data_IF_409075964137
#
_entry.id   IF_409075964137
#
_cell.length_a   1.000
_cell.length_b   1.000
_cell.length_c   1.000
_cell.angle_alpha   90.00
_cell.angle_beta   90.00
_cell.angle_gamma   90.00
#
_symmetry.space_group_name_H-M   'P 1'
#
loop_
_entity.id
_entity.type
_entity.pdbx_description
1 polymer ?
#
# COMPACT_ATOMS: atom_id res chain seq x y z
N UNK A 1 14.89 -7.84 2.91
CA UNK A 1 13.76 -7.55 2.48
C UNK A 1 13.06 -7.05 4.08
N UNK A 2 12.88 -5.87 4.38
CA UNK A 2 12.77 -4.74 5.66
C UNK A 2 12.21 -5.95 5.95
N UNK A 3 12.19 -6.06 7.64
CA UNK A 3 11.50 -6.36 8.88
C UNK A 3 10.25 -6.16 9.34
N UNK A 4 9.66 -6.99 9.61
CA UNK A 4 7.92 -7.15 10.05
C UNK A 4 7.53 -5.59 11.05
N UNK A 5 8.79 -4.95 11.96
CA UNK A 5 8.68 -4.35 12.30
C UNK A 5 8.78 -3.04 11.62
N UNK A 6 9.51 -2.93 10.35
CA UNK A 6 9.93 -1.59 9.95
C UNK A 6 8.96 -0.85 9.07
N UNK A 7 8.04 -2.01 8.38
CA UNK A 7 7.46 -2.37 7.58
C UNK A 7 6.21 -1.48 8.46
N UNK A 8 6.17 -1.78 9.82
CA UNK A 8 4.82 -1.15 10.83
C UNK A 8 5.52 -0.25 11.10
N UNK A 9 6.72 0.44 11.05
CA UNK A 9 6.48 1.74 11.34
C UNK A 9 6.23 2.51 10.53
N UNK A 10 7.08 2.29 8.90
CA UNK A 10 6.77 3.07 8.24
C UNK A 10 5.32 3.59 7.79
N UNK A 11 4.48 2.27 8.16
CA UNK A 11 2.71 1.89 7.57
C UNK A 11 2.21 3.54 8.95
N UNK A 12 2.67 2.78 9.95
CA UNK A 12 2.16 3.75 11.39
C UNK A 12 2.85 5.54 10.92
N UNK A 13 3.64 6.11 10.41
CA UNK A 13 4.36 7.52 10.45
C UNK A 13 3.29 8.09 8.72
N UNK A 14 3.32 7.02 7.88
CA UNK A 14 2.01 7.76 6.57
C UNK A 14 0.77 7.52 6.85
N UNK A 15 0.42 6.83 8.13
CA UNK A 15 -1.03 6.56 8.75
C UNK A 15 -2.05 8.03 8.77
N UNK A 16 -1.26 9.26 9.44
CA UNK A 16 -1.82 10.36 9.48
C UNK A 16 -1.77 11.19 8.12
N UNK A 17 -1.28 10.91 6.90
CA UNK A 17 -0.87 11.88 6.02
C UNK A 17 -2.12 11.19 5.19
N UNK A 18 -2.44 9.41 4.93
CA UNK A 18 -3.30 9.39 4.50
C UNK A 18 -4.84 8.85 4.63
N UNK A 19 -4.71 8.43 5.83
CA UNK A 19 -6.29 8.09 7.04
C UNK A 19 -7.22 9.27 5.80
N UNK A 20 -7.97 8.92 5.30
CA UNK A 20 -9.44 10.26 4.88
C UNK A 20 -8.85 11.24 3.76
N UNK A 21 -7.61 11.38 3.55
CA UNK A 21 -7.05 12.12 1.94
C UNK A 21 -7.28 11.14 0.64
N UNK A 22 -7.68 11.81 -0.25
CA UNK A 22 -8.25 11.47 -1.93
C UNK A 22 -7.04 11.80 -2.53
N UNK A 23 -6.99 10.45 -2.94
CA UNK A 23 -5.54 10.11 -4.36
C UNK A 23 -6.15 10.80 -4.91
N UNK A 24 -5.59 11.97 -5.31
CA UNK A 24 -5.59 12.75 -6.52
C UNK A 24 -4.66 12.14 -7.80
N UNK A 25 -3.82 11.32 -7.86
CA UNK A 25 -3.04 10.56 -9.10
C UNK A 25 -2.15 10.07 -8.05
N UNK A 26 -2.61 8.71 -9.01
CA UNK A 26 -0.86 7.29 -8.73
C UNK A 26 -0.27 7.50 -9.76
N UNK A 27 1.30 7.35 -9.72
CA UNK A 27 1.66 6.93 -10.56
C UNK A 27 2.73 5.61 -10.26
N UNK A 28 2.87 4.41 -11.25
CA UNK A 28 3.90 3.61 -10.60
C UNK A 28 5.42 3.93 -11.63
N UNK A 29 6.47 4.38 -10.43
CA UNK A 29 7.57 4.75 -11.05
C UNK A 29 8.52 3.29 -11.20
N UNK A 30 8.10 2.50 -10.68
CA UNK A 30 8.84 1.09 -10.78
C UNK A 30 8.16 -0.40 -11.35
N UNK A 31 8.35 -0.70 -12.18
CA UNK A 31 8.27 -2.02 -12.56
C UNK A 31 8.42 -2.96 -12.72
N UNK A 32 9.75 -3.38 -11.54
CA UNK A 32 10.43 -4.30 -11.21
C UNK A 32 10.19 -4.51 -9.81
N UNK A 33 9.27 -4.87 -8.93
CA UNK A 33 8.93 -5.20 -8.51
C UNK A 33 8.59 -6.89 -8.29
N UNK A 34 9.30 -7.31 -7.09
CA UNK A 34 9.09 -9.25 -7.08
C UNK A 34 7.69 -9.60 -6.87
N UNK A 35 6.86 -9.06 -6.72
CA UNK A 35 5.53 -9.21 -6.91
C UNK A 35 4.90 -7.95 -8.23
N UNK A 36 4.51 -8.14 -9.15
CA UNK A 36 3.93 -6.87 -9.59
C UNK A 36 2.65 -6.43 -9.36
N UNK A 37 2.46 -5.32 -9.48
CA UNK A 37 1.13 -5.00 -9.38
C UNK A 37 0.21 -5.04 -10.28
N UNK A 38 -1.23 -5.59 -9.77
CA UNK A 38 -2.38 -6.09 -10.92
C UNK A 38 -2.59 -4.93 -11.99
N UNK A 39 -2.91 -5.20 -13.38
CA UNK A 39 -2.88 -4.05 -13.93
C UNK A 39 -4.36 -3.00 -14.06
N UNK A 40 -3.51 -1.88 -14.34
CA UNK A 40 -4.82 -0.63 -14.07
C UNK A 40 -4.54 -0.26 -12.57
N UNK A 41 -3.81 -1.04 -11.55
CA UNK A 41 -3.92 -0.74 -10.20
C UNK A 41 -3.86 0.97 -9.81
N UNK A 42 -3.10 2.15 -10.44
CA UNK A 42 -2.49 3.58 -10.57
C UNK A 42 -4.06 4.06 -10.69
N UNK A 43 -5.17 3.57 -12.15
CA UNK A 43 -5.94 4.29 -12.70
C UNK A 43 -6.83 4.16 -11.71
N UNK A 44 -6.99 2.72 -11.23
CA UNK A 44 -7.93 2.31 -10.09
C UNK A 44 -8.25 2.75 -9.43
N UNK A 45 -6.70 3.32 -8.68
CA UNK A 45 -6.38 4.12 -7.31
C UNK A 45 -6.78 5.22 -7.24
N UNK A 46 -6.70 6.29 -8.05
CA UNK A 46 -6.42 7.96 -8.53
C UNK A 46 -8.20 7.89 -8.36
N UNK A 47 -8.31 8.84 -7.71
CA UNK A 47 -9.75 9.71 -7.29
C UNK A 47 -10.36 8.89 -5.74
N UNK A 48 -9.57 7.30 -5.37
CA UNK A 48 -10.28 7.03 -4.12
C UNK A 48 -9.49 7.96 -3.05
N UNK A 49 -10.53 7.70 -1.93
CA UNK A 49 -10.52 7.92 -0.33
C UNK A 49 -10.12 7.33 0.19
N UNK A 50 -8.74 7.43 0.74
CA UNK A 50 -7.91 6.42 1.60
C UNK A 50 -8.94 5.51 3.16
N UNK A 51 -9.30 4.83 2.63
CA UNK A 51 -10.61 4.58 3.91
C UNK A 51 -9.63 3.49 5.05
N UNK A 52 -9.69 3.25 6.45
CA UNK A 52 -8.97 2.75 7.52
C UNK A 52 -9.16 1.18 6.80
N UNK A 53 -8.64 0.10 6.29
CA UNK A 53 -8.54 -0.94 6.23
C UNK A 53 -8.31 -1.56 6.72
N UNK A 54 -8.61 -2.77 7.76
CA UNK A 54 -8.20 -3.58 8.58
C UNK A 54 -7.16 -4.19 8.73
N UNK A 55 -6.06 -4.18 10.25
CA UNK A 55 -5.19 -4.79 10.53
C UNK A 55 -5.40 -6.24 10.05
N UNK A 56 -4.32 -6.78 8.33
CA UNK A 56 -4.17 -8.04 7.91
C UNK A 56 -3.35 -8.73 8.89
N UNK A 57 -4.18 -9.79 9.87
CA UNK A 57 -2.89 -10.75 10.63
C UNK A 57 -2.11 -11.36 9.03
N UNK A 58 -0.30 -10.81 9.20
CA UNK A 58 0.06 -12.01 8.44
C UNK A 58 -0.37 -13.11 8.82
N UNK A 59 -0.78 -14.16 7.14
CA UNK A 59 -0.72 -15.23 6.95
C UNK A 59 0.46 -15.48 6.46
N UNK A 60 1.63 -16.16 6.61
CA UNK A 60 2.85 -16.89 6.03
C UNK A 60 2.01 -17.49 4.96
N UNK A 61 2.78 -17.28 3.58
CA UNK A 61 2.50 -18.18 2.69
C UNK A 61 3.89 -19.03 2.67
N UNK A 62 3.22 -19.77 3.42
CA UNK A 62 4.31 -21.24 2.99
C UNK A 62 3.75 -22.14 1.95
N UNK A 63 4.94 -22.32 1.11
CA UNK A 63 4.91 -23.66 -0.61
C UNK A 63 3.91 -24.25 -0.30
#
# INVERSE_FOLDING_TARGET
MPELPEVETVCRGLRPWLEGARLAEVMQRRADLRWPLPEGFAARLSGHMVDRAPKRKSRPLLL
#
